data_IF_313949777659
#
_entry.id   IF_313949777659
#
_cell.length_a   1.000
_cell.length_b   1.000
_cell.length_c   1.000
_cell.angle_alpha   90.00
_cell.angle_beta   90.00
_cell.angle_gamma   90.00
#
_symmetry.space_group_name_H-M   'P 1'
#
loop_
_entity.id
_entity.type
_entity.pdbx_description
1 polymer ?
#
# COMPACT_ATOMS: atom_id res chain seq x y z
N UNK A 1 37.71 -9.06 -28.72
CA UNK A 1 36.10 -8.34 -28.73
C UNK A 1 35.67 -9.50 -27.81
N UNK A 2 35.72 -9.05 -26.21
CA UNK A 2 34.67 -9.66 -25.29
C UNK A 2 33.34 -8.79 -25.25
N UNK A 3 32.23 -9.69 -25.87
CA UNK A 3 30.68 -9.43 -25.55
C UNK A 3 30.76 -8.99 -24.79
N UNK A 4 29.98 -8.26 -24.17
CA UNK A 4 29.31 -7.55 -22.74
C UNK A 4 28.45 -8.07 -23.03
N UNK A 5 27.68 -9.22 -22.31
CA UNK A 5 26.20 -9.45 -22.15
C UNK A 5 25.92 -8.58 -21.49
N UNK A 6 24.90 -7.53 -22.20
CA UNK A 6 23.75 -6.47 -21.01
C UNK A 6 22.80 -7.65 -20.50
N UNK A 7 23.13 -7.64 -19.39
CA UNK A 7 22.10 -8.57 -18.72
C UNK A 7 21.03 -7.38 -18.56
N UNK A 8 20.04 -7.65 -19.41
CA UNK A 8 18.94 -6.76 -19.12
C UNK A 8 18.01 -7.36 -17.89
N UNK A 9 17.92 -6.66 -16.71
CA UNK A 9 17.13 -6.91 -15.51
C UNK A 9 15.97 -6.98 -15.79
N UNK A 10 15.01 -8.48 -16.16
CA UNK A 10 13.55 -8.75 -16.57
C UNK A 10 12.81 -8.34 -15.12
N UNK A 11 12.68 -7.13 -15.47
CA UNK A 11 11.65 -6.06 -14.47
C UNK A 11 9.95 -7.41 -14.26
N UNK A 12 9.99 -8.21 -13.07
CA UNK A 12 8.16 -8.86 -13.23
C UNK A 12 7.30 -7.60 -12.53
N UNK A 13 6.09 -7.70 -12.91
CA UNK A 13 5.21 -7.16 -12.71
C UNK A 13 3.87 -8.19 -11.99
N UNK A 14 3.50 -7.58 -10.48
CA UNK A 14 2.79 -8.46 -10.34
C UNK A 14 1.79 -7.71 -9.87
N UNK A 15 0.42 -8.31 -9.66
CA UNK A 15 -1.05 -8.24 -8.99
C UNK A 15 -1.22 -8.95 -7.96
N UNK A 16 -1.55 -8.18 -6.93
CA UNK A 16 -1.75 -8.84 -5.42
C UNK A 16 -3.18 -8.43 -5.33
N UNK A 17 -4.37 -9.35 -4.61
CA UNK A 17 -5.67 -9.97 -4.40
C UNK A 17 -5.22 -9.76 -2.44
N UNK A 18 -5.77 -9.20 -1.76
CA UNK A 18 -5.55 -9.53 -0.50
C UNK A 18 -7.26 -9.64 0.19
N UNK A 19 -7.53 -10.64 -0.16
CA UNK A 19 -8.97 -12.03 0.99
C UNK A 19 -8.61 -11.39 2.23
N UNK A 20 -8.86 -10.51 3.19
CA UNK A 20 -8.59 -10.71 4.51
C UNK A 20 -9.80 -11.63 5.51
N UNK A 21 -10.83 -11.37 5.05
CA UNK A 21 -12.09 -12.57 5.71
C UNK A 21 -11.46 -13.99 5.32
N UNK A 22 -11.11 -14.28 4.53
CA UNK A 22 -10.35 -15.72 4.12
C UNK A 22 -8.92 -15.77 4.77
N UNK A 23 -8.56 -14.90 5.12
CA UNK A 23 -7.20 -15.14 5.46
C UNK A 23 -5.90 -15.40 4.36
N UNK A 24 -6.36 -15.54 3.02
CA UNK A 24 -5.36 -15.11 1.93
C UNK A 24 -5.15 -14.38 1.25
N UNK A 25 -3.87 -14.28 0.33
CA UNK A 25 -3.53 -13.11 -0.65
C UNK A 25 -2.57 -13.78 -1.19
N UNK A 26 -3.29 -13.48 -2.90
CA UNK A 26 -2.81 -13.91 -3.83
C UNK A 26 -1.76 -12.83 -4.76
N UNK A 27 -0.68 -13.50 -5.22
CA UNK A 27 0.18 -12.72 -5.68
C UNK A 27 0.18 -13.45 -7.75
N UNK A 28 -0.27 -12.42 -8.44
CA UNK A 28 0.11 -13.16 -9.82
C UNK A 28 0.70 -12.12 -10.55
N UNK A 29 2.02 -13.13 -11.69
CA UNK A 29 2.41 -12.54 -12.65
C UNK A 29 2.07 -12.09 -13.80
N UNK A 30 1.82 -10.79 -14.16
CA UNK A 30 1.20 -10.18 -15.33
C UNK A 30 1.30 -10.65 -16.42
N UNK A 31 2.07 -11.35 -16.58
CA UNK A 31 2.61 -11.53 -18.38
C UNK A 31 2.25 -13.46 -18.72
N UNK A 32 2.54 -14.39 -17.49
CA UNK A 32 2.45 -15.47 -17.38
C UNK A 32 1.27 -15.74 -16.49
N UNK A 33 0.94 -15.16 -16.32
CA UNK A 33 -0.86 -15.72 -15.15
C UNK A 33 -0.36 -16.35 -14.10
N UNK A 34 1.13 -16.73 -13.85
CA UNK A 34 1.47 -17.76 -12.82
C UNK A 34 0.97 -17.30 -11.51
N UNK A 35 0.47 -17.93 -10.23
CA UNK A 35 -0.32 -17.32 -9.19
C UNK A 35 0.47 -18.09 -8.19
N UNK A 36 0.95 -17.50 -6.70
CA UNK A 36 1.24 -17.80 -5.65
C UNK A 36 -0.38 -17.44 -4.50
N UNK A 37 -0.44 -18.36 -3.79
CA UNK A 37 -1.27 -18.46 -2.66
C UNK A 37 -0.53 -18.07 -1.44
N UNK A 38 -1.18 -17.54 -0.57
CA UNK A 38 -0.57 -17.32 0.85
C UNK A 38 -1.27 -17.29 1.89
N UNK A 39 -1.02 -17.65 3.41
CA UNK A 39 -1.62 -17.01 4.19
C UNK A 39 -1.11 -15.72 4.58
N UNK A 40 -2.37 -14.68 4.98
CA UNK A 40 -2.48 -13.67 5.41
C UNK A 40 -2.15 -13.72 7.29
N UNK A 41 -1.24 -13.53 8.03
CA UNK A 41 -1.04 -13.40 9.57
C UNK A 41 -1.43 -12.26 9.96
N UNK A 42 -1.75 -10.70 9.40
CA UNK A 42 -1.46 -9.36 9.48
C UNK A 42 -3.03 -9.74 10.06
N UNK A 43 -3.41 -8.44 10.87
CA UNK A 43 -4.74 -8.10 10.83
C UNK A 43 -5.60 -7.15 9.63
N UNK A 44 -6.29 -6.67 8.90
CA UNK A 44 -6.96 -5.81 8.23
C UNK A 44 -6.61 -4.41 9.12
N UNK A 45 -5.82 -3.75 7.91
CA UNK A 45 -5.90 -1.92 8.77
C UNK A 45 -6.54 -1.41 7.88
N UNK A 46 -6.85 -0.69 7.92
CA UNK A 46 -7.82 0.00 6.82
C UNK A 46 -6.87 1.20 6.93
N UNK A 47 -7.21 1.73 5.61
CA UNK A 47 -6.91 3.89 5.74
C UNK A 47 -7.82 4.33 5.82
N UNK A 48 -7.80 4.75 7.09
CA UNK A 48 -8.55 5.46 8.08
C UNK A 48 -7.53 5.97 9.16
N UNK A 49 -8.11 7.24 9.84
CA UNK A 49 -7.97 7.63 10.83
C UNK A 49 -7.73 7.03 12.25
N UNK A 50 -7.40 6.37 13.23
CA UNK A 50 -7.91 5.44 14.10
C UNK A 50 -8.06 6.43 15.16
N UNK A 51 -9.33 6.26 16.09
CA UNK A 51 -10.65 7.24 16.38
C UNK A 51 -9.37 7.56 18.02
N UNK A 52 -8.41 7.07 18.37
CA UNK A 52 -7.11 7.69 19.59
C UNK A 52 -5.96 7.83 18.52
N UNK A 53 -5.92 9.05 17.41
CA UNK A 53 -4.54 9.10 17.09
C UNK A 53 -4.36 10.37 17.67
N UNK A 54 -3.49 10.91 17.45
CA UNK A 54 -2.99 12.43 18.27
C UNK A 54 -3.19 13.60 17.08
N UNK A 55 -3.71 14.37 16.63
CA UNK A 55 -3.54 15.41 15.87
C UNK A 55 -2.14 16.03 15.70
N UNK A 56 -1.67 16.60 15.13
CA UNK A 56 -0.34 16.70 15.31
C UNK A 56 0.14 18.30 14.20
N UNK A 57 -0.36 18.39 13.00
CA UNK A 57 -0.89 19.92 12.55
C UNK A 57 -1.34 19.94 11.12
N UNK A 58 -1.68 20.78 10.35
CA UNK A 58 -3.02 21.44 9.58
C UNK A 58 -1.95 22.11 8.64
N UNK A 59 -1.81 21.97 7.50
CA UNK A 59 -1.44 22.64 6.48
C UNK A 59 -1.98 22.74 4.81
N UNK A 60 -1.46 24.10 4.07
CA UNK A 60 -1.66 23.40 2.63
C UNK A 60 -0.86 22.84 1.84
N UNK A 61 -1.28 22.09 0.60
CA UNK A 61 -0.37 21.72 0.04
C UNK A 61 -0.76 22.57 -0.91
N UNK A 62 0.21 23.04 -2.11
CA UNK A 62 0.06 23.73 -3.29
C UNK A 62 0.19 25.69 -2.81
N UNK A 63 -0.36 26.39 -3.72
CA UNK A 63 0.08 27.59 -3.81
C UNK A 63 -1.12 28.73 -3.79
N UNK A 64 -1.15 30.04 -3.81
CA UNK A 64 -2.79 30.34 -4.34
C UNK A 64 -2.85 30.01 -5.33
N UNK A 65 -4.42 30.23 -5.19
CA UNK A 65 -5.01 29.79 -6.61
C UNK A 65 -5.46 28.29 -6.54
N UNK A 66 -4.52 27.39 -5.99
CA UNK A 66 -4.24 25.81 -6.44
C UNK A 66 -3.79 25.13 -5.28
N UNK A 67 -4.54 24.94 -3.93
CA UNK A 67 -4.19 24.68 -2.93
C UNK A 67 -5.01 23.53 -2.54
N UNK A 68 -4.61 22.50 -1.54
CA UNK A 68 -5.61 21.42 -0.79
C UNK A 68 -4.88 21.76 0.55
N UNK A 69 -6.17 21.88 1.60
CA UNK A 69 -5.73 21.86 3.14
C UNK A 69 -5.63 20.20 3.56
N UNK A 70 -4.85 20.07 4.34
CA UNK A 70 -4.79 18.47 4.65
C UNK A 70 -4.82 18.95 6.51
N UNK A 71 -5.03 17.75 6.71
CA UNK A 71 -4.15 17.55 8.29
C UNK A 71 -3.69 16.00 8.19
N UNK A 72 -2.64 16.26 9.89
CA UNK A 72 -1.69 14.92 10.14
C UNK A 72 -1.81 14.78 11.57
N UNK A 73 -1.99 13.34 10.97
CA UNK A 73 -2.61 12.67 12.43
C UNK A 73 -1.33 11.66 12.66
N UNK A 74 -1.52 10.58 14.05
CA UNK A 74 -0.17 9.79 14.46
C UNK A 74 -0.79 9.05 15.38
N UNK A 75 0.18 8.07 15.54
CA UNK A 75 -0.04 7.44 16.84
C UNK A 75 0.79 7.30 18.08
N UNK A 76 1.23 8.72 17.80
CA UNK A 76 2.51 9.65 19.02
C UNK A 76 1.33 9.39 20.14
N UNK A 77 2.08 8.96 21.50
CA UNK A 77 1.23 8.81 22.53
C UNK A 77 2.33 9.83 23.62
N UNK A 78 1.76 10.76 24.61
CA UNK A 78 2.79 11.59 25.47
C UNK A 78 3.65 10.04 26.28
N UNK A 79 3.46 9.05 26.72
CA UNK A 79 4.24 7.94 26.60
C UNK A 79 5.40 7.57 26.00
N UNK A 80 5.01 7.47 24.93
CA UNK A 80 5.94 7.18 23.81
C UNK A 80 6.27 8.28 22.68
N UNK A 81 7.44 8.72 22.94
CA UNK A 81 8.48 9.36 22.09
C UNK A 81 8.41 9.21 20.32
N UNK A 82 7.96 8.01 19.79
CA UNK A 82 8.28 7.74 18.93
C UNK A 82 6.66 7.40 18.01
N UNK A 83 6.61 7.90 17.14
CA UNK A 83 5.25 7.55 16.05
C UNK A 83 5.86 6.25 15.29
N UNK A 84 5.12 5.40 14.87
CA UNK A 84 4.87 4.03 14.66
C UNK A 84 4.13 4.32 12.91
N UNK A 85 3.04 5.21 13.26
CA UNK A 85 2.29 5.53 11.94
C UNK A 85 1.93 6.89 12.08
N UNK A 86 1.67 7.76 10.91
CA UNK A 86 1.92 8.93 10.27
C UNK A 86 0.71 9.04 9.21
N UNK A 87 -0.33 9.23 8.95
CA UNK A 87 -1.56 9.82 8.18
C UNK A 87 -1.61 11.36 7.83
N UNK A 88 -2.08 11.23 6.51
CA UNK A 88 -1.95 12.89 6.41
C UNK A 88 -3.08 12.88 5.00
N UNK A 89 -4.24 13.47 5.77
CA UNK A 89 -5.87 13.09 4.93
C UNK A 89 -6.23 14.91 4.74
N UNK A 90 -7.06 14.57 3.40
CA UNK A 90 -7.85 16.18 3.38
C UNK A 90 -8.84 16.44 4.20
N UNK A 91 -8.71 17.63 4.58
CA UNK A 91 -9.38 17.77 5.71
C UNK A 91 -11.35 18.21 5.28
N UNK A 92 -11.70 18.44 4.11
CA UNK A 92 -12.71 18.81 3.28
C UNK A 92 -13.52 17.42 3.48
N UNK A 93 -12.56 16.23 2.82
CA UNK A 93 -13.13 14.78 2.76
C UNK A 93 -13.14 13.55 3.06
N UNK A 94 -11.90 14.04 3.92
CA UNK A 94 -11.06 12.56 4.65
C UNK A 94 -10.46 11.79 3.67
N UNK A 95 -10.10 12.07 2.02
CA UNK A 95 -9.07 11.40 1.33
C UNK A 95 -7.87 11.29 1.91
N UNK A 96 -7.49 10.25 2.06
CA UNK A 96 -5.86 9.58 2.09
C UNK A 96 -5.09 10.35 0.94
N UNK A 97 -3.98 11.60 1.38
CA UNK A 97 -2.70 11.74 0.62
C UNK A 97 -1.45 11.30 0.84
N UNK A 98 -0.86 10.74 2.33
CA UNK A 98 0.16 10.06 2.49
C UNK A 98 -0.21 8.87 3.87
N UNK A 99 0.23 8.10 3.46
CA UNK A 99 0.49 7.07 4.99
C UNK A 99 2.18 6.62 4.83
N UNK A 100 2.52 6.96 6.38
CA UNK A 100 3.99 6.55 6.81
C UNK A 100 4.22 5.36 7.61
N UNK A 101 4.51 4.50 7.78
CA UNK A 101 4.98 3.17 8.85
C UNK A 101 6.52 3.25 8.96
N UNK A 102 6.73 3.29 10.26
CA UNK A 102 8.14 3.48 10.87
C UNK A 102 8.41 2.36 11.47
N UNK A 103 9.69 2.04 11.41
CA UNK A 103 10.35 1.10 12.54
C UNK A 103 11.80 1.89 13.48
N UNK A 104 11.58 1.74 14.54
CA UNK A 104 13.20 2.27 14.98
C UNK A 104 13.63 3.87 14.02
N UNK A 105 12.60 4.77 14.30
CA UNK A 105 13.03 5.71 13.39
C UNK A 105 13.03 5.56 11.59
N UNK A 106 13.51 4.43 11.58
CA UNK A 106 13.45 4.36 9.93
C UNK A 106 12.38 3.73 9.23
N UNK A 107 12.25 5.12 8.75
CA UNK A 107 10.75 4.69 7.65
C UNK A 107 10.87 3.56 6.98
N UNK A 108 9.87 2.52 7.27
CA UNK A 108 9.92 1.02 6.07
C UNK A 108 9.12 1.26 5.21
N UNK A 109 7.91 2.16 4.86
CA UNK A 109 7.37 1.99 4.49
C UNK A 109 6.59 3.54 4.41
N UNK A 110 6.57 4.01 3.31
CA UNK A 110 5.20 5.40 2.84
C UNK A 110 4.94 4.98 1.51
N UNK A 111 3.48 5.38 1.78
CA UNK A 111 2.40 5.48 0.64
C UNK A 111 1.79 6.54 0.32
N UNK A 112 1.85 7.08 -1.20
CA UNK A 112 1.33 8.06 -1.93
C UNK A 112 -0.31 7.70 -2.70
N UNK A 113 -1.48 8.47 -1.95
CA UNK A 113 -2.61 8.05 -2.91
C UNK A 113 -2.57 9.44 -3.71
N UNK A 114 -3.28 8.84 -5.48
CA UNK A 114 -3.40 9.99 -6.17
C UNK A 114 -4.98 9.42 -7.27
N UNK A 115 -5.26 10.22 -7.34
CA UNK A 115 -6.46 9.90 -8.93
C UNK A 115 -6.99 9.08 -7.91
N UNK A 116 -7.71 9.00 -6.63
CA UNK A 116 -8.92 8.72 -5.40
C UNK A 116 -10.04 8.78 -6.86
N UNK A 117 -10.81 7.91 -6.84
CA UNK A 117 -12.33 7.75 -7.11
C UNK A 117 -13.39 6.80 -6.18
N UNK A 118 -14.34 7.44 -5.65
CA UNK A 118 -15.30 7.08 -4.87
C UNK A 118 -15.62 5.49 -5.24
N UNK A 119 -16.02 4.58 -4.59
CA UNK A 119 -16.64 3.41 -4.98
C UNK A 119 -15.85 2.57 -5.85
N UNK A 120 -16.29 1.18 -6.51
CA UNK A 120 -15.24 0.19 -7.37
C UNK A 120 -16.10 0.56 -8.15
N UNK A 121 -15.23 0.59 -9.41
CA UNK A 121 -16.25 0.25 -10.64
C UNK A 121 -16.78 -1.21 -11.35
N UNK A 122 -15.31 -1.96 -10.94
CA UNK A 122 -15.48 -3.05 -11.65
C UNK A 122 -15.26 -3.90 -10.07
N UNK A 123 -16.13 -4.91 -9.96
CA UNK A 123 -15.33 -5.72 -8.38
C UNK A 123 -15.19 -6.72 -8.83
N UNK A 124 -15.16 -7.14 -10.16
CA UNK A 124 -14.62 -8.60 -10.21
C UNK A 124 -13.09 -8.56 -10.50
N UNK A 125 -12.25 -7.24 -10.07
CA UNK A 125 -10.90 -7.18 -9.88
C UNK A 125 -10.40 -8.10 -8.61
N UNK A 126 -11.35 -8.11 -7.22
CA UNK A 126 -11.63 -9.13 -6.67
C UNK A 126 -10.98 -10.55 -7.14
N UNK A 127 -11.65 -10.96 -8.06
CA UNK A 127 -12.04 -12.67 -8.06
C UNK A 127 -10.83 -12.85 -8.79
N UNK A 128 -9.67 -13.89 -7.84
CA UNK A 128 -8.79 -14.29 -8.53
C UNK A 128 -8.63 -15.23 -9.81
N UNK A 129 -7.80 -15.39 -11.08
CA UNK A 129 -7.97 -15.42 -12.16
C UNK A 129 -7.79 -17.15 -12.03
N UNK A 130 -8.28 -18.23 -12.79
CA UNK A 130 -8.45 -20.05 -12.39
C UNK A 130 -6.93 -20.23 -12.43
N UNK A 131 -5.70 -20.07 -13.11
CA UNK A 131 -4.68 -20.31 -12.39
C UNK A 131 -4.75 -20.25 -11.21
N UNK A 132 -4.88 -19.77 -10.61
CA UNK A 132 -5.33 -19.25 -8.83
C UNK A 132 -5.60 -20.57 -8.08
N UNK A 133 -6.35 -21.82 -8.82
CA UNK A 133 -7.17 -22.82 -8.38
C UNK A 133 -5.63 -23.75 -8.25
N UNK A 134 -4.61 -23.37 -8.88
CA UNK A 134 -3.35 -24.35 -8.88
C UNK A 134 -2.42 -23.59 -8.27
N UNK A 135 -2.50 -22.81 -7.78
CA UNK A 135 -1.21 -21.59 -7.11
C UNK A 135 -0.58 -22.42 -6.47
N UNK A 136 0.47 -22.14 -6.21
CA UNK A 136 2.00 -22.38 -5.60
C UNK A 136 1.81 -21.56 -3.89
N UNK A 137 2.14 -22.49 -2.68
CA UNK A 137 2.29 -21.93 -1.89
C UNK A 137 3.28 -20.69 -1.36
N UNK A 138 4.20 -20.43 -1.88
CA UNK A 138 5.52 -19.89 -2.36
C UNK A 138 5.24 -18.13 -2.43
N UNK A 139 5.48 -17.40 -2.45
CA UNK A 139 5.64 -15.85 -2.84
C UNK A 139 6.92 -16.33 -4.16
N UNK A 140 6.63 -15.69 -5.35
CA UNK A 140 7.38 -15.50 -5.81
C UNK A 140 8.70 -14.67 -6.05
N UNK A 141 9.48 -14.60 -6.16
CA UNK A 141 10.77 -13.22 -6.03
C UNK A 141 10.90 -12.65 -7.58
N UNK A 142 10.88 -11.96 -7.30
CA UNK A 142 11.41 -10.23 -8.32
C UNK A 142 12.81 -11.12 -8.38
N UNK A 143 13.00 -11.32 -10.08
CA UNK A 143 14.37 -11.39 -10.35
C UNK A 143 15.36 -9.75 -10.09
N UNK A 144 16.20 -9.83 -9.39
CA UNK A 144 16.94 -8.92 -9.46
C UNK A 144 18.50 -9.20 -8.98
#
# INVERSE_FOLDING_TARGET
MVGAAIVQAVVRFFEYIYLYKEAVMFQIEQVTKLCSKTALSEPWDPYDIPANSTYEDQYYIGGPGDQIIVQEWSDRKRARKLETWVGVYTVKDCYPVQETYSKNYSVTTSTRFFDLKLGISDPSVFIPPSTCQAAQPKKMRDAC
#
